data_IF_469794926437
#
_entry.id   IF_469794926437
#
_cell.length_a   1.000
_cell.length_b   1.000
_cell.length_c   1.000
_cell.angle_alpha   90.00
_cell.angle_beta   90.00
_cell.angle_gamma   90.00
#
_symmetry.space_group_name_H-M   'P 1'
#
loop_
_entity.id
_entity.type
_entity.pdbx_description
1 polymer ?
#
# COMPACT_ATOMS: atom_id res chain seq x y z
N UNK A 1 -5.23 12.96 -26.54
CA UNK A 1 -4.67 13.50 -25.89
C UNK A 1 -4.29 13.92 -24.40
N UNK A 2 -5.75 12.92 -23.60
CA UNK A 2 -5.82 12.51 -22.24
C UNK A 2 -4.47 11.84 -21.37
N UNK A 3 -3.87 11.14 -22.21
CA UNK A 3 -2.47 10.33 -21.77
C UNK A 3 -1.54 10.70 -22.07
N UNK A 4 -0.95 11.50 -22.68
CA UNK A 4 0.26 12.13 -22.61
C UNK A 4 0.15 13.15 -21.41
N UNK A 5 -0.82 14.33 -21.20
CA UNK A 5 -1.28 14.53 -19.95
C UNK A 5 -0.82 14.34 -18.79
N UNK A 6 -1.03 12.67 -18.60
CA UNK A 6 -1.27 12.49 -17.45
C UNK A 6 0.81 12.03 -17.04
N UNK A 7 1.15 11.35 -18.39
CA UNK A 7 2.47 10.79 -17.81
C UNK A 7 3.01 12.21 -17.98
N UNK A 8 3.08 13.28 -18.38
CA UNK A 8 3.71 14.50 -18.61
C UNK A 8 3.40 15.17 -16.83
N UNK A 9 2.49 15.07 -16.45
CA UNK A 9 2.18 15.57 -15.26
C UNK A 9 2.92 14.06 -14.21
N UNK A 10 2.81 12.87 -14.04
CA UNK A 10 3.60 11.94 -13.50
C UNK A 10 4.69 12.15 -13.05
N UNK A 11 5.44 12.44 -14.28
CA UNK A 11 6.66 12.95 -14.38
C UNK A 11 7.44 13.86 -14.11
N UNK A 12 6.22 15.26 -13.73
CA UNK A 12 7.06 16.10 -12.62
C UNK A 12 6.46 16.02 -11.49
N UNK A 13 5.51 15.23 -10.86
CA UNK A 13 5.87 14.98 -9.77
C UNK A 13 6.48 13.98 -8.88
N UNK A 14 7.00 13.52 -9.92
CA UNK A 14 7.83 12.02 -9.49
C UNK A 14 9.62 12.81 -9.30
N UNK A 15 9.72 13.74 -10.24
CA UNK A 15 10.89 14.86 -10.13
C UNK A 15 11.14 15.69 -8.95
N UNK A 16 10.00 16.25 -8.54
CA UNK A 16 9.87 17.07 -7.50
C UNK A 16 10.12 16.14 -5.74
N UNK A 17 9.55 15.12 -6.15
CA UNK A 17 10.15 14.50 -5.10
C UNK A 17 8.62 14.43 -4.28
N UNK A 18 8.89 13.66 -3.28
CA UNK A 18 7.76 13.50 -2.40
C UNK A 18 7.81 14.46 -1.35
N UNK A 19 6.88 15.29 -0.58
CA UNK A 19 7.34 16.11 0.53
C UNK A 19 6.07 16.22 1.61
N UNK A 20 4.80 16.13 1.30
CA UNK A 20 3.59 15.60 1.98
C UNK A 20 2.65 14.47 1.36
N UNK A 21 1.92 14.02 2.14
CA UNK A 21 0.73 13.02 2.08
C UNK A 21 0.08 13.41 0.72
N UNK A 22 0.16 14.72 0.12
CA UNK A 22 -1.11 15.04 -0.55
C UNK A 22 -0.43 14.62 -2.25
N UNK A 23 1.06 14.42 -1.82
CA UNK A 23 2.15 14.58 -3.43
C UNK A 23 1.96 13.00 -3.88
N UNK A 24 1.89 11.85 -2.32
CA UNK A 24 1.74 10.46 -2.45
C UNK A 24 0.44 10.26 -3.45
N UNK A 25 -0.58 10.85 -2.83
CA UNK A 25 -2.03 11.10 -3.10
C UNK A 25 -2.56 10.78 -4.49
N UNK A 26 -1.85 12.45 -5.18
CA UNK A 26 -1.32 12.51 -6.38
C UNK A 26 -0.88 11.85 -7.60
N UNK A 27 0.15 11.28 -6.85
CA UNK A 27 0.85 9.96 -7.90
C UNK A 27 0.28 9.03 -7.91
N UNK A 28 -0.79 8.58 -6.81
CA UNK A 28 -1.16 7.00 -7.23
C UNK A 28 -2.82 7.44 -7.84
N UNK A 29 -3.48 8.20 -7.83
CA UNK A 29 -4.79 8.63 -8.05
C UNK A 29 -4.41 9.25 -9.78
N UNK A 30 -3.05 9.60 -10.40
CA UNK A 30 -2.92 9.79 -11.45
C UNK A 30 -2.43 8.82 -12.24
N UNK A 31 -1.85 7.70 -11.44
CA UNK A 31 -1.71 6.46 -12.17
C UNK A 31 -2.83 5.85 -12.13
N UNK A 32 -3.61 5.43 -11.01
CA UNK A 32 -5.25 5.00 -11.19
C UNK A 32 -6.19 5.39 -12.60
N UNK A 33 -6.23 6.79 -12.57
CA UNK A 33 -6.69 7.66 -13.58
C UNK A 33 -6.11 7.05 -15.40
N UNK A 34 -4.66 6.97 -15.47
CA UNK A 34 -4.25 6.49 -16.45
C UNK A 34 -4.73 4.86 -16.93
N UNK A 35 -3.98 4.45 -15.97
CA UNK A 35 -4.99 2.40 -15.78
C UNK A 35 -6.67 2.60 -16.07
N UNK A 36 -7.17 3.10 -15.74
CA UNK A 36 -9.05 3.78 -16.50
C UNK A 36 -9.24 3.81 -17.25
N UNK A 37 -8.18 4.26 -18.07
CA UNK A 37 -7.94 4.64 -19.73
C UNK A 37 -7.75 3.93 -20.42
N UNK A 38 -6.50 3.15 -20.19
CA UNK A 38 -6.56 2.20 -20.86
C UNK A 38 -6.67 0.45 -20.98
N UNK A 39 -7.30 0.45 -19.67
CA UNK A 39 -7.89 -0.93 -18.97
C UNK A 39 -9.67 -0.42 -19.33
N UNK A 40 -10.32 0.02 -19.65
CA UNK A 40 -11.67 0.06 -19.47
C UNK A 40 -12.30 -1.07 -18.36
N UNK A 41 -11.81 -2.63 -18.60
CA UNK A 41 -12.01 -3.20 -17.68
C UNK A 41 -10.54 -3.48 -16.89
N UNK A 42 -11.47 -3.08 -15.51
CA UNK A 42 -10.31 -3.23 -13.97
C UNK A 42 -9.45 -4.48 -13.94
N UNK A 43 -10.19 -5.07 -14.27
CA UNK A 43 -9.94 -6.84 -14.04
C UNK A 43 -7.98 -7.24 -14.50
N UNK A 44 -7.92 -6.66 -15.99
CA UNK A 44 -6.70 -6.60 -16.33
C UNK A 44 -5.04 -5.98 -15.65
N UNK A 45 -5.67 -4.84 -14.88
CA UNK A 45 -4.83 -4.07 -14.27
C UNK A 45 -5.06 -4.29 -12.77
N UNK A 46 -6.06 -4.91 -12.45
CA UNK A 46 -6.32 -5.38 -11.13
C UNK A 46 -5.20 -6.61 -10.75
N UNK A 47 -5.09 -7.95 -12.06
CA UNK A 47 -3.88 -8.82 -11.82
C UNK A 47 -2.88 -8.71 -12.36
N UNK A 48 -2.87 -7.48 -13.33
CA UNK A 48 -1.09 -7.12 -13.29
C UNK A 48 -0.19 -6.03 -11.98
N UNK A 49 -0.71 -5.28 -11.71
CA UNK A 49 -0.45 -4.61 -10.09
C UNK A 49 -1.11 -4.73 -8.80
N UNK A 50 -1.92 -6.05 -8.57
CA UNK A 50 -2.76 -6.07 -7.41
C UNK A 50 -2.32 -5.46 -6.25
N UNK A 51 -1.18 -4.99 -5.81
CA UNK A 51 -0.65 -4.58 -4.68
C UNK A 51 -0.91 -2.62 -4.95
N UNK A 52 -0.50 -2.22 -5.98
CA UNK A 52 -0.92 -0.96 -6.30
C UNK A 52 -2.47 -0.82 -6.08
N UNK A 53 -3.30 -1.68 -7.10
CA UNK A 53 -4.86 -1.40 -6.95
C UNK A 53 -5.60 -1.54 -5.38
N UNK A 54 -4.70 -2.47 -4.57
CA UNK A 54 -5.30 -2.46 -3.27
C UNK A 54 -5.29 -1.51 -3.02
N UNK A 55 -3.78 -0.76 -2.74
CA UNK A 55 -3.39 0.56 -1.98
C UNK A 55 -4.19 1.41 -2.59
N UNK A 56 -4.03 1.83 -3.89
CA UNK A 56 -5.27 2.98 -4.66
C UNK A 56 -6.51 3.01 -4.06
N UNK A 57 -7.13 1.92 -3.92
CA UNK A 57 -8.41 1.53 -3.95
C UNK A 57 -8.73 1.76 -2.49
N UNK A 58 -7.71 1.53 -1.34
CA UNK A 58 -8.17 2.18 0.17
C UNK A 58 -7.75 3.63 0.33
N UNK A 59 -6.54 4.11 -0.37
CA UNK A 59 -6.38 5.75 -0.24
C UNK A 59 -7.76 6.47 -1.12
N UNK A 60 -8.30 5.87 -1.76
CA UNK A 60 -9.19 6.90 -2.96
C UNK A 60 -10.68 6.66 -2.63
N UNK A 61 -11.18 5.60 -1.77
CA UNK A 61 -12.22 5.44 -1.57
C UNK A 61 -12.45 5.10 0.04
N UNK A 62 -13.34 5.30 0.86
CA UNK A 62 -13.65 5.99 2.26
C UNK A 62 -14.47 4.51 2.56
N UNK A 63 -14.70 3.33 1.54
CA UNK A 63 -15.16 2.32 1.84
C UNK A 63 -14.44 0.99 1.00
N UNK A 64 -14.07 -0.11 1.20
CA UNK A 64 -13.15 -1.45 0.98
C UNK A 64 -14.56 -2.12 0.59
N UNK A 65 -15.53 -1.81 -0.03
CA UNK A 65 -16.50 -2.67 -0.89
C UNK A 65 -15.84 -3.71 -2.15
N UNK A 66 -15.05 -3.57 -1.96
CA UNK A 66 -13.94 -3.64 -3.38
C UNK A 66 -13.75 -5.45 -3.23
N UNK A 67 -14.09 -6.07 -4.16
CA UNK A 67 -13.21 -7.42 -3.99
C UNK A 67 -12.00 -7.70 -3.75
N UNK A 68 -11.37 -7.40 -3.99
CA UNK A 68 -9.74 -7.14 -4.15
C UNK A 68 -9.35 -7.10 -2.06
N UNK A 69 -9.88 -5.86 -1.87
CA UNK A 69 -9.64 -5.43 -0.43
C UNK A 69 -10.11 -6.83 0.47
N UNK A 70 -11.41 -7.17 -0.02
CA UNK A 70 -12.24 -7.94 0.62
C UNK A 70 -11.37 -9.47 0.39
N UNK A 71 -10.50 -9.56 -0.65
CA UNK A 71 -9.98 -10.79 -0.75
C UNK A 71 -8.62 -10.84 0.30
N UNK A 72 -8.18 -9.95 0.16
CA UNK A 72 -7.00 -9.39 1.07
C UNK A 72 -7.38 -9.65 2.67
N UNK A 73 -8.32 -8.99 2.92
CA UNK A 73 -9.06 -9.39 4.15
C UNK A 73 -9.19 -10.81 4.46
N UNK A 74 -9.60 -11.67 3.61
CA UNK A 74 -10.30 -12.89 3.94
C UNK A 74 -8.73 -13.78 3.60
N UNK A 75 -7.77 -13.39 3.19
CA UNK A 75 -6.36 -14.31 3.49
C UNK A 75 -5.45 -13.86 4.41
N UNK A 76 -6.19 -13.13 5.46
CA UNK A 76 -5.71 -12.39 6.33
C UNK A 76 -6.41 -13.65 7.75
N UNK A 77 -7.75 -13.27 7.12
CA UNK A 77 -8.40 -14.21 8.27
C UNK A 77 -8.56 -15.83 8.22
N UNK A 78 -8.40 -16.42 7.08
CA UNK A 78 -8.36 -17.65 6.67
C UNK A 78 -6.62 -17.88 7.30
N UNK A 79 -5.62 -17.04 7.29
CA UNK A 79 -4.65 -17.32 7.97
C UNK A 79 -4.57 -17.21 9.58
N UNK A 80 -5.03 -16.57 10.36
CA UNK A 80 -5.78 -16.44 11.43
C UNK A 80 -6.60 -17.88 12.29
N UNK A 81 -7.64 -18.56 11.27
CA UNK A 81 -8.22 -19.31 11.29
C UNK A 81 -6.96 -20.55 11.61
N UNK A 82 -6.34 -20.76 11.13
CA UNK A 82 -5.34 -22.13 10.63
C UNK A 82 -4.33 -22.10 11.35
N UNK A 83 -3.68 -20.90 11.98
CA UNK A 83 -2.25 -21.22 13.05
C UNK A 83 -2.39 -20.45 14.13
N UNK A 84 -1.33 -21.03 15.35
CA UNK A 84 -1.13 -20.59 16.62
C UNK A 84 0.08 -19.50 16.47
N UNK A 85 0.40 -18.92 17.56
CA UNK A 85 1.09 -17.59 17.80
C UNK A 85 2.59 -17.47 17.24
N UNK A 86 3.04 -19.04 16.92
CA UNK A 86 4.25 -18.74 16.46
C UNK A 86 4.63 -18.44 14.58
N UNK A 87 3.43 -17.96 14.01
CA UNK A 87 3.42 -18.42 12.61
C UNK A 87 2.99 -16.58 12.77
N UNK A 88 2.32 -16.05 13.61
CA UNK A 88 2.04 -14.59 13.86
C UNK A 88 3.20 -13.46 13.19
N UNK A 89 4.29 -14.10 13.46
CA UNK A 89 5.84 -13.95 13.03
C UNK A 89 6.00 -13.55 11.57
N UNK A 90 4.96 -14.55 11.07
CA UNK A 90 5.19 -15.16 9.60
C UNK A 90 4.37 -14.07 8.77
N UNK A 91 3.14 -13.68 9.62
CA UNK A 91 2.19 -12.81 9.17
C UNK A 91 2.89 -11.87 9.24
N UNK A 92 3.46 -11.29 10.37
CA UNK A 92 4.20 -10.09 9.88
C UNK A 92 5.43 -9.60 9.23
N UNK A 93 5.95 -10.77 8.87
CA UNK A 93 6.34 -10.76 7.51
C UNK A 93 5.62 -10.46 6.37
N UNK A 94 4.31 -11.00 6.26
CA UNK A 94 3.75 -10.57 4.82
C UNK A 94 3.00 -9.16 4.85
N UNK A 95 3.18 -8.19 6.03
CA UNK A 95 3.27 -6.73 6.03
C UNK A 95 4.26 -6.53 5.34
N UNK A 96 5.55 -7.17 5.50
CA UNK A 96 6.54 -6.53 4.81
C UNK A 96 6.17 -6.97 3.24
N UNK A 97 5.85 -7.92 2.93
CA UNK A 97 5.81 -7.81 1.73
C UNK A 97 4.73 -6.82 0.94
N UNK A 98 3.59 -6.60 1.44
CA UNK A 98 2.93 -5.58 0.89
C UNK A 98 3.36 -4.23 0.01
N UNK A 99 4.61 -3.61 1.30
CA UNK A 99 5.56 -2.55 0.69
C UNK A 99 6.50 -2.93 -0.10
N UNK A 100 7.10 -4.56 -0.09
CA UNK A 100 8.02 -4.95 -0.83
C UNK A 100 7.34 -4.61 -2.72
N UNK A 101 5.74 -5.66 -2.13
CA UNK A 101 5.07 -5.80 -3.66
C UNK A 101 4.77 -3.78 -4.28
N UNK A 102 4.07 -3.64 -3.32
CA UNK A 102 3.73 -2.38 -3.42
C UNK A 102 4.89 -1.50 -4.87
N UNK A 103 6.80 -1.40 -4.24
CA UNK A 103 7.69 -1.47 -4.76
C UNK A 103 7.48 -1.94 -6.10
N UNK A 104 7.44 -2.79 -6.16
CA UNK A 104 7.62 -3.92 -7.50
C UNK A 104 6.78 -3.20 -8.46
N UNK A 105 5.43 -2.99 -8.17
CA UNK A 105 4.48 -2.92 -8.93
C UNK A 105 4.74 -1.38 -9.24
N UNK A 106 5.03 -0.67 -8.89
CA UNK A 106 5.43 1.04 -9.33
C UNK A 106 6.63 0.89 -9.94
N UNK A 107 7.59 -0.15 -9.71
CA UNK A 107 8.87 0.02 -10.58
C UNK A 107 8.05 -0.74 -12.13
N UNK A 108 7.29 -1.34 -11.80
CA UNK A 108 6.74 -2.17 -13.17
C UNK A 108 5.95 -1.20 -14.20
N UNK A 109 5.07 -0.46 -13.62
CA UNK A 109 4.13 0.36 -13.86
C UNK A 109 5.25 1.77 -14.35
N UNK A 110 6.31 2.22 -14.04
CA UNK A 110 7.09 3.23 -14.22
C UNK A 110 7.54 2.66 -14.84
N UNK A 111 8.09 1.87 -15.68
CA UNK A 111 8.65 1.10 -16.85
C UNK A 111 7.85 1.35 -17.79
N UNK A 112 6.55 0.79 -17.56
CA UNK A 112 5.65 0.57 -18.87
C UNK A 112 5.25 1.76 -18.91
N UNK A 113 4.98 3.08 -18.02
CA UNK A 113 4.99 4.22 -18.67
C UNK A 113 5.78 5.15 -19.12
N UNK A 114 7.01 4.18 -19.33
CA UNK A 114 8.55 4.89 -20.20
C UNK A 114 8.71 6.22 -18.99
N UNK A 115 8.52 6.25 -17.74
CA UNK A 115 8.93 6.88 -16.48
C UNK A 115 10.21 6.68 -15.86
N UNK A 116 10.69 8.03 -15.48
CA UNK A 116 12.13 7.55 -14.15
C UNK A 116 11.44 7.12 -13.03
N UNK A 117 11.85 5.95 -13.03
CA UNK A 117 11.92 5.25 -11.07
C UNK A 117 12.40 5.50 -10.65
N UNK A 118 13.90 6.69 -10.39
CA UNK A 118 14.76 6.74 -9.31
C UNK A 118 14.35 6.84 -8.10
N UNK A 119 12.58 7.53 -7.88
CA UNK A 119 12.24 7.04 -6.60
C UNK A 119 12.46 5.95 -5.94
N UNK A 120 11.66 5.22 -7.25
CA UNK A 120 11.60 3.61 -6.58
C UNK A 120 12.84 2.87 -6.42
N UNK A 121 13.75 3.15 -7.11
CA UNK A 121 15.19 2.59 -6.88
C UNK A 121 15.93 2.97 -6.11
N UNK A 122 15.77 4.55 -5.58
CA UNK A 122 16.28 5.37 -4.68
C UNK A 122 16.03 4.81 -3.31
N UNK A 123 16.75 3.69 -2.00
CA UNK A 123 15.95 3.72 -0.84
C UNK A 123 15.21 4.82 0.26
N UNK A 124 16.58 5.56 -0.08
CA UNK A 124 15.93 6.77 0.65
C UNK A 124 14.24 7.91 0.62
N UNK A 125 14.07 7.62 -1.03
CA UNK A 125 13.20 8.39 -1.86
C UNK A 125 11.68 7.25 -1.66
N UNK A 126 12.53 6.07 -1.72
CA UNK A 126 11.42 4.89 -1.33
C UNK A 126 10.85 4.88 0.17
N UNK A 127 11.65 5.06 1.01
CA UNK A 127 11.49 5.13 2.70
C UNK A 127 10.64 6.04 2.90
N UNK A 128 11.16 7.22 2.17
CA UNK A 128 9.89 8.77 2.06
C UNK A 128 8.90 8.44 1.86
N UNK A 129 8.19 7.87 0.38
CA UNK A 129 7.68 7.57 -0.20
C UNK A 129 6.18 6.63 1.03
N UNK A 130 6.96 5.81 1.23
CA UNK A 130 6.21 4.72 2.30
C UNK A 130 5.92 5.14 3.64
N UNK A 131 6.42 6.08 4.22
CA UNK A 131 5.76 6.81 5.34
C UNK A 131 5.01 8.08 5.11
N UNK A 132 5.04 8.56 3.86
CA UNK A 132 4.01 9.39 3.88
C UNK A 132 2.15 8.67 3.52
N UNK A 133 2.78 7.70 2.95
CA UNK A 133 1.97 6.73 2.72
C UNK A 133 0.97 5.87 4.05
N UNK A 134 2.11 5.20 5.24
CA UNK A 134 1.52 4.76 6.14
C UNK A 134 0.71 6.43 6.96
N UNK A 135 1.10 7.68 6.82
CA UNK A 135 0.37 8.57 7.44
C UNK A 135 -1.23 8.15 7.05
N UNK A 136 -1.02 8.72 5.79
CA UNK A 136 -2.62 8.67 5.14
C UNK A 136 -3.13 7.44 5.38
N UNK A 137 -2.71 6.28 5.40
CA UNK A 137 -3.71 4.98 5.53
C UNK A 137 -3.75 4.58 7.46
N UNK A 138 -3.28 5.64 8.30
CA UNK A 138 -3.57 5.70 9.78
C UNK A 138 -5.17 6.35 9.91
N UNK A 139 -5.25 7.28 8.93
CA UNK A 139 -6.50 8.10 9.05
C UNK A 139 -7.90 6.98 8.68
N UNK A 140 -7.48 6.13 7.38
CA UNK A 140 -7.88 5.15 6.89
C UNK A 140 -8.22 3.85 7.00
N UNK A 141 -8.92 3.13 7.67
CA UNK A 141 -8.72 2.13 9.05
C UNK A 141 -9.22 1.02 7.58
N UNK A 142 -8.84 -0.18 7.31
CA UNK A 142 -9.12 -1.16 6.98
C UNK A 142 -10.88 -1.28 7.52
N UNK A 143 -11.77 -1.41 6.54
CA UNK A 143 -13.41 -2.10 7.47
C UNK A 143 -13.77 -3.37 6.60
N UNK A 144 -14.00 -4.47 7.31
CA UNK A 144 -14.49 -5.50 6.69
C UNK A 144 -15.70 -6.26 7.64
N UNK A 145 -17.06 -7.05 6.85
CA UNK A 145 -17.85 -7.67 7.68
C UNK A 145 -17.23 -8.64 7.95
N UNK A 146 -16.59 -9.29 8.09
CA UNK A 146 -16.10 -10.78 8.59
C UNK A 146 -15.25 -11.11 9.97
N UNK A 147 -14.40 -11.86 10.14
CA UNK A 147 -13.87 -11.60 11.32
C UNK A 147 -13.08 -10.60 11.87
N UNK A 148 -12.01 -10.31 10.84
CA UNK A 148 -11.82 -8.74 11.16
C UNK A 148 -12.67 -7.83 10.84
N UNK A 149 -12.95 -6.87 11.81
CA UNK A 149 -13.43 -5.92 11.46
C UNK A 149 -12.68 -4.71 11.44
N UNK A 150 -11.64 -4.41 12.00
CA UNK A 150 -10.85 -3.77 10.80
C UNK A 150 -9.03 -3.68 11.29
N UNK A 151 -8.68 -3.02 10.17
CA UNK A 151 -7.56 -3.32 10.34
C UNK A 151 -6.91 -1.69 10.12
N UNK A 152 -5.94 -1.09 10.79
CA UNK A 152 -5.39 0.19 11.24
C UNK A 152 -3.92 0.38 11.41
N UNK A 153 -3.54 1.72 10.78
CA UNK A 153 -2.43 1.96 10.72
C UNK A 153 -2.18 2.51 12.20
N UNK A 154 -1.52 2.73 13.14
CA UNK A 154 -1.08 3.18 14.79
C UNK A 154 -0.02 4.58 14.35
N UNK A 155 0.83 4.39 14.82
CA UNK A 155 1.96 5.16 14.63
C UNK A 155 2.93 4.70 14.28
N UNK A 156 3.90 5.87 13.52
CA UNK A 156 4.87 5.48 13.01
C UNK A 156 6.32 5.77 13.89
N UNK A 157 7.44 4.82 14.56
CA UNK A 157 8.46 5.56 15.61
C UNK A 157 9.43 5.30 14.79
N UNK A 158 10.26 6.68 15.38
CA UNK A 158 12.19 6.52 15.21
C UNK A 158 12.42 5.89 16.38
N UNK A 159 12.98 4.29 16.28
CA UNK A 159 13.93 3.95 17.24
C UNK A 159 15.22 3.98 17.15
N UNK A 160 15.93 5.37 16.96
CA UNK A 160 16.93 5.43 17.08
C UNK A 160 17.42 5.76 15.12
N UNK A 161 17.64 5.30 14.16
CA UNK A 161 18.12 4.96 12.87
C UNK A 161 16.31 4.37 12.29
N UNK A 162 16.47 3.48 12.86
CA UNK A 162 15.38 2.78 12.47
C UNK A 162 14.02 3.17 12.18
N UNK A 163 13.13 2.94 11.34
CA UNK A 163 12.15 3.66 11.31
C UNK A 163 11.11 2.44 11.61
N UNK A 164 10.32 2.42 12.93
CA UNK A 164 9.31 1.36 13.08
C UNK A 164 7.65 1.63 12.82
N UNK A 165 6.56 0.62 12.33
CA UNK A 165 5.31 1.34 12.00
C UNK A 165 4.39 0.19 12.44
N UNK A 166 3.43 0.97 13.64
CA UNK A 166 2.52 -0.22 14.17
C UNK A 166 1.37 -0.01 13.59
N UNK A 167 0.46 -2.14 13.82
CA UNK A 167 -0.68 -1.44 13.45
C UNK A 167 -1.67 -2.34 14.32
N UNK A 168 -2.86 -2.04 13.73
CA UNK A 168 -3.84 -3.01 15.17
C UNK A 168 -5.26 -3.63 14.28
N UNK A 169 -5.21 -4.68 14.46
CA UNK A 169 -6.47 -5.85 14.20
C UNK A 169 -7.49 -5.58 15.12
N UNK A 170 -8.72 -5.33 14.90
CA UNK A 170 -10.04 -5.40 15.72
C UNK A 170 -10.68 -6.19 14.90
N UNK A 171 -10.99 -7.54 15.75
CA UNK A 171 -11.83 -8.84 15.39
C UNK A 171 -13.36 -8.21 15.75
N UNK A 172 -14.21 -9.12 15.42
CA UNK A 172 -15.28 -9.46 15.43
C UNK A 172 -15.77 -9.74 17.03
N UNK A 173 -15.09 -10.52 18.36
CA UNK A 173 -15.08 -10.79 19.27
C UNK A 173 -15.22 -9.22 20.04
N UNK A 174 -14.75 -8.50 19.47
CA UNK A 174 -14.24 -6.77 20.23
C UNK A 174 -12.81 -7.27 20.71
N UNK A 175 -12.35 -8.11 20.58
CA UNK A 175 -10.66 -8.67 20.67
C UNK A 175 -9.76 -7.49 19.69
N UNK A 176 -8.71 -6.91 20.09
CA UNK A 176 -7.45 -6.35 19.12
C UNK A 176 -6.42 -7.21 19.69
N UNK A 177 -5.58 -7.14 18.32
CA UNK A 177 -3.72 -6.94 18.37
C UNK A 177 -3.47 -6.03 17.92
N UNK A 178 -2.52 -5.97 18.69
CA UNK A 178 -1.32 -4.94 17.87
C UNK A 178 0.21 -5.62 17.50
N UNK A 179 0.76 -5.02 16.30
CA UNK A 179 2.16 -5.38 16.05
C UNK A 179 2.79 -4.24 15.76
N UNK A 180 3.85 -4.49 15.99
CA UNK A 180 5.43 -3.53 15.15
C UNK A 180 5.90 -4.16 14.15
N UNK A 181 6.51 -3.17 13.41
CA UNK A 181 7.27 -3.84 12.58
C UNK A 181 7.89 -2.41 11.71
N UNK A 182 9.29 -3.60 11.73
CA UNK A 182 10.55 -2.44 10.81
C UNK A 182 9.89 -1.96 9.44
N UNK A 183 10.24 -0.89 9.33
CA UNK A 183 10.40 -0.43 7.67
C UNK A 183 11.70 -0.67 7.17
N UNK A 184 13.16 -0.51 7.81
CA UNK A 184 14.04 -1.43 6.93
C UNK A 184 14.13 -2.50 6.32
N UNK A 185 12.83 -3.18 6.91
CA UNK A 185 13.12 -4.78 6.25
C UNK A 185 12.06 -4.83 4.92
N UNK A 186 11.19 -3.76 4.51
CA UNK A 186 10.77 -3.68 3.56
C UNK A 186 11.70 -3.39 1.76
N UNK A 187 13.15 -3.01 2.15
CA UNK A 187 13.77 -2.76 1.13
C UNK A 187 14.96 -3.84 1.26
N UNK A 188 14.96 -5.05 2.11
CA UNK A 188 15.70 -6.37 2.55
C UNK A 188 15.27 -7.02 1.15
N UNK A 189 16.41 -7.40 -0.07
CA UNK A 189 16.09 -8.53 -1.02
C UNK A 189 15.85 -9.73 -0.15
#
# INVERSE_FOLDING_TARGET
MGRQKIEFKLQQAVQRGFKKESDVFYVIAQIRKYFELIYPNKVEGELKYPTFYLIADWILHSSLDRKLALKKIQEFEAFFKDHQSDQMFNFMKSGFTLFKDLKKDMEKIFVTLQLDNFIFSNRKEWLKFVGLLIEILKDLPLLSKGKIKSFKFDEGFFVGDKRAVSFTIHFADCSSKSFTMDLELVDSD
#
